data_IF_018337147598
#
_entry.id   IF_018337147598
#
_cell.length_a   1.000
_cell.length_b   1.000
_cell.length_c   1.000
_cell.angle_alpha   90.00
_cell.angle_beta   90.00
_cell.angle_gamma   90.00
#
_symmetry.space_group_name_H-M   'P 1'
#
loop_
_entity.id
_entity.type
_entity.pdbx_description
1 polymer ?
#
# COMPACT_ATOMS: atom_id res chain seq x y z
N UNK A 1 -10.38 -12.25 14.71
CA UNK A 1 -9.98 -12.70 13.49
C UNK A 1 -9.62 -11.51 13.04
N UNK A 2 -7.82 -11.36 12.47
CA UNK A 2 -7.26 -9.89 12.03
C UNK A 2 -7.66 -9.42 10.83
N UNK A 3 -8.43 -8.43 10.31
CA UNK A 3 -9.03 -8.08 9.50
C UNK A 3 -7.96 -7.27 8.82
N UNK A 4 -7.94 -7.87 7.67
CA UNK A 4 -6.82 -6.94 6.65
C UNK A 4 -7.39 -5.95 5.88
N UNK A 5 -6.72 -4.85 6.89
CA UNK A 5 -7.59 -3.06 6.44
C UNK A 5 -6.87 -2.51 5.17
N UNK A 6 -6.89 -3.30 3.93
CA UNK A 6 -6.08 -2.41 3.00
C UNK A 6 -6.85 -2.94 1.60
N UNK A 7 -7.55 -2.45 0.87
CA UNK A 7 -8.63 -2.59 -0.37
C UNK A 7 -8.54 -1.19 -1.75
N UNK A 8 -7.74 -2.55 -2.70
CA UNK A 8 -7.70 -1.50 -4.11
C UNK A 8 -8.78 -1.48 -4.57
N UNK A 9 -9.52 -0.67 -4.87
CA UNK A 9 -10.68 0.35 -5.73
C UNK A 9 -10.53 0.44 -7.14
N UNK A 10 -11.05 -0.19 -8.18
CA UNK A 10 -10.68 0.42 -9.70
C UNK A 10 -12.59 0.44 -10.16
N UNK A 11 -12.50 1.01 -11.76
CA UNK A 11 -13.32 0.58 -12.68
C UNK A 11 -12.48 0.32 -14.01
N UNK A 12 -13.16 -0.72 -14.58
CA UNK A 12 -13.04 -1.52 -16.00
C UNK A 12 -13.95 -1.32 -16.96
N UNK A 13 -14.05 -0.68 -17.44
CA UNK A 13 -14.89 -0.26 -18.73
C UNK A 13 -14.88 -1.65 -19.51
N UNK A 14 -16.38 -2.07 -19.85
CA UNK A 14 -16.56 -3.29 -20.61
C UNK A 14 -16.36 -2.91 -22.46
N UNK A 15 -15.68 -4.16 -22.57
CA UNK A 15 -15.40 -3.84 -24.27
C UNK A 15 -17.27 -4.22 -24.70
N UNK A 16 -16.70 -3.47 -26.29
CA UNK A 16 -17.54 -3.67 -27.22
C UNK A 16 -18.28 -4.85 -27.25
N UNK A 17 -19.71 -5.06 -27.46
CA UNK A 17 -20.43 -4.23 -27.94
C UNK A 17 -21.35 -3.66 -26.45
N UNK A 18 -20.75 -4.03 -25.11
CA UNK A 18 -21.22 -4.00 -23.81
C UNK A 18 -21.15 -2.50 -23.64
N UNK A 19 -22.45 -1.85 -23.05
CA UNK A 19 -21.61 -0.88 -22.69
C UNK A 19 -21.33 -1.13 -21.23
N UNK A 20 -21.08 -0.24 -20.43
CA UNK A 20 -20.79 0.12 -18.67
C UNK A 20 -19.44 -0.14 -18.32
N UNK A 21 -19.77 -0.34 -16.84
CA UNK A 21 -18.21 -0.62 -16.05
C UNK A 21 -18.45 -1.51 -14.91
N UNK A 22 -17.25 -2.18 -14.97
CA UNK A 22 -17.28 -3.11 -13.79
C UNK A 22 -16.47 -2.65 -12.63
N UNK A 23 -16.99 -2.33 -11.37
CA UNK A 23 -16.82 -1.96 -10.24
C UNK A 23 -15.50 -2.83 -9.80
N UNK A 24 -14.89 -3.06 -9.06
CA UNK A 24 -14.23 -4.09 -8.44
C UNK A 24 -13.68 -3.56 -7.29
N UNK A 25 -13.17 -4.43 -6.34
CA UNK A 25 -12.72 -4.49 -4.99
C UNK A 25 -11.73 -5.34 -4.36
N UNK A 26 -10.82 -5.15 -4.58
CA UNK A 26 -9.51 -6.07 -4.29
C UNK A 26 -8.95 -6.50 -2.80
N UNK A 27 -8.62 -7.75 -2.27
CA UNK A 27 -7.51 -7.57 -1.53
C UNK A 27 -6.52 -8.66 -1.65
N UNK A 28 -6.11 -8.98 -1.36
CA UNK A 28 -4.85 -10.04 -1.67
C UNK A 28 -5.08 -11.17 -2.24
N UNK A 29 -6.16 -11.95 -1.32
CA UNK A 29 -6.50 -13.20 -1.59
C UNK A 29 -8.36 -13.33 -2.19
N UNK A 30 -9.25 -11.72 -2.03
CA UNK A 30 -10.33 -11.90 -2.27
C UNK A 30 -10.43 -10.89 -3.41
N UNK A 31 -11.42 -10.81 -4.23
CA UNK A 31 -11.90 -9.64 -4.65
C UNK A 31 -13.79 -9.85 -4.96
N UNK A 32 -14.65 -8.61 -5.02
CA UNK A 32 -16.04 -8.66 -5.36
C UNK A 32 -15.68 -7.48 -6.33
N UNK A 33 -16.77 -7.80 -7.00
CA UNK A 33 -17.04 -7.29 -8.52
C UNK A 33 -18.60 -6.87 -8.87
N UNK A 34 -19.07 -5.68 -9.25
CA UNK A 34 -20.19 -4.94 -9.61
C UNK A 34 -20.41 -4.66 -10.76
N UNK A 35 -21.30 -4.76 -11.90
CA UNK A 35 -21.42 -3.99 -13.17
C UNK A 35 -22.64 -2.86 -12.58
N UNK A 36 -22.33 -1.57 -13.57
CA UNK A 36 -23.31 -0.41 -13.14
C UNK A 36 -23.04 0.07 -14.83
N UNK A 37 -23.88 1.16 -15.21
CA UNK A 37 -24.00 1.20 -16.64
C UNK A 37 -23.04 2.92 -16.64
N UNK A 38 -22.75 3.59 -15.59
CA UNK A 38 -22.02 4.71 -15.42
C UNK A 38 -21.45 4.53 -14.00
N UNK A 39 -19.60 5.31 -14.58
CA UNK A 39 -18.96 5.19 -13.88
C UNK A 39 -18.95 6.86 -12.68
N UNK A 40 -20.31 6.84 -11.66
CA UNK A 40 -20.60 8.32 -10.87
C UNK A 40 -20.69 7.96 -9.66
N UNK A 41 -20.41 9.47 -8.60
CA UNK A 41 -20.97 9.19 -7.41
C UNK A 41 -22.36 8.10 -6.90
N UNK A 42 -23.40 7.70 -7.65
CA UNK A 42 -23.86 6.77 -6.99
C UNK A 42 -23.92 5.31 -7.20
N UNK A 43 -23.39 5.48 -8.64
CA UNK A 43 -22.52 3.71 -8.35
C UNK A 43 -21.34 3.48 -7.50
N UNK A 44 -20.72 4.26 -7.39
CA UNK A 44 -19.89 4.34 -5.92
C UNK A 44 -20.46 4.30 -4.75
N UNK A 45 -21.23 5.34 -4.39
CA UNK A 45 -21.91 5.29 -3.00
C UNK A 45 -22.39 3.92 -3.18
N UNK A 46 -23.53 3.77 -3.87
CA UNK A 46 -24.22 1.92 -4.30
C UNK A 46 -23.37 1.11 -3.73
N UNK A 47 -22.29 0.58 -4.67
CA UNK A 47 -20.80 -0.13 -4.49
C UNK A 47 -20.18 -0.49 -2.77
N UNK A 48 -19.97 1.26 -2.47
CA UNK A 48 -19.49 0.79 -1.05
C UNK A 48 -20.37 0.82 -0.12
N UNK A 49 -21.82 0.98 -0.30
CA UNK A 49 -22.69 0.88 0.83
C UNK A 49 -22.70 -0.56 0.71
N UNK A 50 -22.61 -1.57 -0.36
CA UNK A 50 -22.99 -3.00 -0.22
C UNK A 50 -21.69 -3.65 0.38
N UNK A 51 -20.44 -3.31 -0.29
CA UNK A 51 -19.23 -3.54 0.14
C UNK A 51 -18.94 -3.11 2.15
N UNK A 52 -19.49 -2.17 2.52
CA UNK A 52 -19.92 -1.94 3.80
C UNK A 52 -20.47 -2.81 4.10
N UNK A 53 -21.52 -3.01 3.86
CA UNK A 53 -22.54 -4.38 4.70
C UNK A 53 -21.64 -5.63 4.15
N UNK A 54 -20.89 -6.19 3.30
CA UNK A 54 -20.30 -7.65 3.37
C UNK A 54 -19.55 -7.55 4.38
N UNK A 55 -18.70 -5.93 4.17
CA UNK A 55 -17.15 -6.55 5.14
C UNK A 55 -17.63 -5.90 6.94
N UNK A 56 -18.90 -5.74 7.41
CA UNK A 56 -19.10 -5.11 8.07
C UNK A 56 -18.73 -3.97 8.27
N UNK A 57 -18.41 -2.86 7.75
CA UNK A 57 -17.88 -1.64 7.97
C UNK A 57 -19.09 -0.51 8.30
N UNK A 58 -18.67 0.24 9.50
CA UNK A 58 -19.34 1.72 9.90
C UNK A 58 -18.64 2.33 9.84
N UNK A 59 -19.51 3.96 10.02
CA UNK A 59 -18.83 5.03 9.04
C UNK A 59 -17.41 5.20 10.38
N UNK A 60 -17.02 4.84 11.53
CA UNK A 60 -16.35 4.39 12.39
C UNK A 60 -15.10 3.69 11.78
N UNK A 61 -15.14 2.71 10.84
CA UNK A 61 -14.14 1.72 10.69
C UNK A 61 -13.08 2.76 10.06
N UNK A 62 -12.16 1.47 10.28
CA UNK A 62 -10.59 2.05 10.01
C UNK A 62 -9.56 1.95 9.36
N UNK A 63 -10.70 1.36 7.98
CA UNK A 63 -10.13 0.60 7.07
C UNK A 63 -9.33 1.90 6.13
N UNK A 64 -8.47 0.99 4.84
CA UNK A 64 -7.37 2.19 4.34
C UNK A 64 -8.04 1.31 2.66
N UNK A 65 -8.07 2.46 1.45
CA UNK A 65 -8.83 2.00 0.88
C UNK A 65 -7.63 3.15 -0.77
N UNK A 66 -7.29 2.20 -1.78
CA UNK A 66 -6.79 2.60 -2.51
C UNK A 66 -7.08 2.71 -4.03
N UNK A 67 -7.48 4.16 -4.60
CA UNK A 67 -7.89 3.95 -5.91
C UNK A 67 -7.59 5.40 -6.52
N UNK A 68 -7.85 5.41 -8.47
CA UNK A 68 -7.16 5.82 -9.31
C UNK A 68 -7.99 7.21 -9.74
N UNK A 69 -8.56 7.91 -8.55
CA UNK A 69 -9.19 8.76 -8.00
C UNK A 69 -10.30 9.30 -9.32
N UNK A 70 -11.03 8.50 -9.87
CA UNK A 70 -12.20 8.40 -10.45
C UNK A 70 -13.25 9.09 -9.59
N UNK A 71 -13.83 10.07 -10.85
CA UNK A 71 -15.11 10.80 -10.38
C UNK A 71 -16.16 10.15 -9.27
N UNK A 72 -15.80 10.61 -8.06
CA UNK A 72 -17.32 10.63 -7.12
C UNK A 72 -16.86 9.35 -6.29
N UNK A 73 -15.98 8.76 -6.50
CA UNK A 73 -15.69 7.29 -5.20
C UNK A 73 -15.07 8.57 -4.06
N UNK A 74 -14.22 9.78 -4.47
CA UNK A 74 -13.77 10.34 -3.17
C UNK A 74 -15.42 10.93 -1.56
N UNK A 75 -16.20 11.55 -2.75
CA UNK A 75 -17.21 11.92 -2.03
C UNK A 75 -17.98 11.04 -1.59
N UNK A 76 -18.06 10.21 -2.34
CA UNK A 76 -19.41 8.57 -1.54
C UNK A 76 -18.44 7.97 -0.73
N UNK A 77 -16.89 8.02 -0.41
CA UNK A 77 -16.02 7.62 0.81
C UNK A 77 -16.49 8.45 1.92
N UNK A 78 -16.21 10.19 2.02
CA UNK A 78 -16.05 10.91 2.49
C UNK A 78 -17.85 10.92 3.48
N UNK A 79 -19.22 10.53 2.86
CA UNK A 79 -20.39 10.49 3.40
C UNK A 79 -20.33 9.15 3.61
N UNK A 80 -20.03 8.28 3.55
CA UNK A 80 -20.07 6.60 4.03
C UNK A 80 -19.10 5.91 5.01
N UNK A 81 -17.94 6.37 4.86
CA UNK A 81 -16.45 5.91 5.93
C UNK A 81 -15.55 7.13 5.85
N UNK A 82 -16.23 8.35 6.60
CA UNK A 82 -15.61 9.56 6.71
C UNK A 82 -13.91 9.32 7.67
N UNK A 83 -14.20 8.57 8.40
CA UNK A 83 -12.83 7.78 9.64
C UNK A 83 -12.05 6.65 8.56
N UNK A 84 -12.62 6.07 7.22
CA UNK A 84 -11.57 5.52 6.47
C UNK A 84 -10.29 6.18 5.91
N UNK A 85 -8.92 6.08 5.75
CA UNK A 85 -8.06 6.21 4.96
C UNK A 85 -8.16 6.10 3.29
N UNK A 86 -8.10 7.25 3.23
CA UNK A 86 -8.40 7.08 1.29
C UNK A 86 -7.14 7.40 0.69
N UNK A 87 -6.83 6.77 0.03
CA UNK A 87 -5.40 6.51 -0.50
C UNK A 87 -5.48 6.58 -2.33
N UNK A 88 -5.00 7.12 -3.04
CA UNK A 88 -5.00 7.79 -4.18
C UNK A 88 -3.71 7.03 -5.00
N UNK A 89 -4.13 6.34 -6.01
CA UNK A 89 -2.89 5.59 -6.98
C UNK A 89 -2.26 6.94 -7.09
N UNK A 90 -0.58 6.45 -7.44
CA UNK A 90 0.27 7.64 -7.96
C UNK A 90 0.09 7.30 -9.36
N UNK A 91 -0.17 6.78 -10.19
CA UNK A 91 -0.39 6.10 -11.40
C UNK A 91 -1.23 7.53 -12.47
N UNK A 92 -2.43 8.36 -11.63
CA UNK A 92 -2.91 9.19 -12.51
C UNK A 92 -2.23 10.62 -11.86
N UNK A 93 -1.79 10.50 -11.23
CA UNK A 93 -1.07 11.69 -10.63
C UNK A 93 0.26 11.93 -11.54
N UNK A 94 0.83 11.24 -11.77
CA UNK A 94 2.32 10.76 -12.69
C UNK A 94 1.66 10.61 -14.23
N UNK A 95 0.54 10.52 -14.68
CA UNK A 95 -0.19 10.75 -16.17
C UNK A 95 0.16 12.20 -16.27
N UNK A 96 -1.15 12.56 -15.26
CA UNK A 96 -1.70 14.04 -15.23
C UNK A 96 0.13 15.37 -14.90
N UNK A 97 0.92 14.89 -14.18
CA UNK A 97 1.87 15.66 -14.47
C UNK A 97 2.97 15.42 -15.98
N UNK A 98 3.02 14.45 -16.37
CA UNK A 98 3.56 13.89 -17.91
C UNK A 98 2.91 14.28 -19.05
N UNK A 99 1.95 14.62 -18.87
CA UNK A 99 0.89 15.61 -20.44
C UNK A 99 1.71 16.82 -19.54
N UNK A 100 1.60 18.02 -18.80
CA UNK A 100 2.14 18.94 -18.43
C UNK A 100 3.72 19.12 -18.62
N UNK A 101 4.39 18.54 -18.12
CA UNK A 101 5.77 18.44 -17.66
C UNK A 101 6.17 17.15 -18.44
N UNK A 102 7.04 16.96 -19.51
CA UNK A 102 7.55 16.08 -20.20
C UNK A 102 8.93 15.36 -19.85
N UNK A 103 9.58 16.08 -19.11
CA UNK A 103 11.13 15.84 -18.72
C UNK A 103 10.74 14.34 -17.47
N UNK A 104 12.37 13.47 -17.83
CA UNK A 104 12.03 12.79 -16.94
C UNK A 104 12.63 13.50 -15.49
N UNK A 105 12.99 14.18 -14.94
CA UNK A 105 13.46 14.79 -13.79
C UNK A 105 11.91 15.26 -13.14
N UNK A 106 10.62 15.18 -13.66
CA UNK A 106 9.77 15.39 -13.01
C UNK A 106 9.30 14.31 -12.25
N UNK A 107 9.14 13.07 -13.24
CA UNK A 107 8.55 11.91 -12.62
C UNK A 107 9.65 11.23 -11.42
N UNK A 108 11.21 11.48 -11.77
CA UNK A 108 11.78 11.09 -10.60
C UNK A 108 11.50 11.84 -9.28
N UNK A 109 11.49 13.46 -9.62
CA UNK A 109 11.26 14.12 -8.62
C UNK A 109 9.65 13.42 -8.09
N UNK A 110 8.93 13.07 -8.59
CA UNK A 110 7.43 12.28 -8.27
C UNK A 110 7.95 11.29 -7.23
N UNK A 111 8.26 10.20 -8.08
CA UNK A 111 8.79 9.05 -7.63
C UNK A 111 9.61 9.07 -6.03
N UNK A 112 10.51 10.16 -6.12
CA UNK A 112 11.28 10.62 -4.82
C UNK A 112 10.14 11.04 -3.49
N UNK A 113 9.82 12.16 -3.63
CA UNK A 113 8.93 12.69 -2.66
C UNK A 113 7.45 11.76 -2.32
N UNK A 114 7.18 11.30 -3.06
CA UNK A 114 5.85 10.11 -3.07
C UNK A 114 6.63 8.88 -2.04
N UNK A 115 7.86 8.28 -2.12
CA UNK A 115 8.29 7.63 -1.64
C UNK A 115 9.01 7.91 -0.24
N UNK A 116 9.40 8.63 -0.20
CA UNK A 116 9.60 9.03 1.40
C UNK A 116 9.09 8.59 2.68
N UNK A 117 9.23 8.47 3.47
CA UNK A 117 8.75 7.97 4.82
C UNK A 117 8.85 8.57 5.67
N UNK A 118 9.25 9.81 5.90
CA UNK A 118 9.36 11.26 6.37
C UNK A 118 8.56 12.23 6.08
N UNK A 119 8.43 13.30 6.79
CA UNK A 119 7.61 14.69 6.55
C UNK A 119 8.60 15.09 6.32
N UNK A 120 10.16 15.43 6.78
CA UNK A 120 11.26 16.46 6.51
C UNK A 120 11.90 16.23 5.32
N UNK A 121 11.60 14.85 5.01
CA UNK A 121 12.72 14.03 3.84
C UNK A 121 11.53 14.26 2.38
N UNK A 122 10.01 14.47 2.77
CA UNK A 122 9.11 14.65 1.80
C UNK A 122 9.05 16.68 1.65
N UNK A 123 9.36 17.14 2.07
CA UNK A 123 9.59 18.91 2.27
C UNK A 123 10.71 18.82 1.49
N UNK A 124 11.80 18.20 2.11
CA UNK A 124 13.04 18.43 1.33
C UNK A 124 12.88 18.33 -0.51
N UNK A 125 12.29 16.79 -0.62
CA UNK A 125 12.15 16.37 -2.11
C UNK A 125 11.23 17.41 -2.55
N UNK A 126 10.20 17.82 -2.13
CA UNK A 126 8.98 18.97 -2.88
C UNK A 126 9.91 19.99 -3.10
N UNK A 127 10.74 20.92 -2.40
CA UNK A 127 11.25 21.91 -2.34
C UNK A 127 12.24 21.89 -4.00
N UNK A 128 13.09 20.38 -3.68
CA UNK A 128 14.06 20.76 -5.22
C UNK A 128 13.16 20.77 -6.26
N UNK A 129 11.57 20.19 -6.17
CA UNK A 129 10.78 20.23 -7.42
C UNK A 129 10.70 22.40 -8.02
N UNK A 130 10.37 22.57 -6.46
CA UNK A 130 10.19 24.36 -6.86
C UNK A 130 11.27 25.36 -7.74
N UNK A 131 12.79 24.41 -6.99
CA UNK A 131 13.31 25.09 -8.15
C UNK A 131 14.01 24.13 -9.43
N UNK A 132 13.50 23.73 -10.01
CA UNK A 132 12.98 23.01 -11.08
C UNK A 132 12.04 23.85 -11.84
N UNK A 133 10.87 24.20 -10.91
CA UNK A 133 9.59 24.51 -11.72
C UNK A 133 8.84 25.07 -10.62
N UNK A 134 8.35 26.22 -10.31
CA UNK A 134 7.71 26.74 -9.61
C UNK A 134 5.81 26.32 -9.76
N UNK A 135 5.59 25.96 -11.36
CA UNK A 135 4.17 25.87 -11.58
C UNK A 135 4.16 24.42 -11.09
N UNK A 136 4.52 23.49 -11.18
CA UNK A 136 4.67 22.20 -10.96
C UNK A 136 4.67 21.73 -9.49
N UNK A 137 5.44 22.72 -8.60
CA UNK A 137 5.53 22.95 -7.43
C UNK A 137 4.36 22.87 -6.70
N UNK A 138 3.15 24.36 -7.38
CA UNK A 138 1.98 24.97 -7.15
C UNK A 138 1.27 23.61 -7.21
N UNK A 139 1.34 23.37 -8.46
CA UNK A 139 0.16 22.09 -8.89
C UNK A 139 -0.05 20.89 -7.88
N UNK A 140 1.45 20.40 -7.45
CA UNK A 140 1.74 18.91 -6.59
C UNK A 140 1.43 19.56 -5.16
N UNK A 141 1.26 20.44 -4.11
CA UNK A 141 0.85 21.16 -3.31
C UNK A 141 -0.70 21.40 -3.62
N UNK A 142 -1.51 21.48 -4.19
CA UNK A 142 -2.82 21.30 -4.49
C UNK A 142 -3.62 19.72 -4.38
N UNK A 143 -2.07 18.88 -4.15
CA UNK A 143 -3.48 17.35 -3.81
C UNK A 143 -2.69 17.25 -2.17
N UNK A 144 -3.66 17.07 -1.76
CA UNK A 144 -2.87 17.08 -0.70
C UNK A 144 -2.37 15.26 0.02
N UNK A 145 -1.24 15.65 0.15
CA UNK A 145 -0.56 14.39 0.22
C UNK A 145 -0.74 13.05 1.21
N UNK A 146 -0.96 13.75 2.24
CA UNK A 146 -1.98 12.53 2.76
C UNK A 146 -2.44 11.54 1.98
N UNK A 147 -3.35 11.63 1.09
CA UNK A 147 -3.58 10.57 0.00
C UNK A 147 -2.47 9.98 -0.88
N UNK A 148 -1.33 10.23 -1.19
CA UNK A 148 -0.62 9.94 -2.28
C UNK A 148 0.62 9.97 -1.76
N UNK A 149 1.08 10.30 -0.68
CA UNK A 149 2.68 9.73 -0.20
C UNK A 149 2.78 9.51 1.36
N UNK A 150 3.76 8.24 1.05
CA UNK A 150 3.95 7.04 2.14
C UNK A 150 4.49 8.34 3.31
N UNK A 151 5.28 9.41 3.15
CA UNK A 151 5.38 10.36 4.51
C UNK A 151 4.20 10.06 5.33
N UNK A 152 2.84 10.53 4.86
CA UNK A 152 1.79 11.08 5.71
C UNK A 152 0.88 9.82 5.89
N UNK A 153 1.29 8.61 5.55
CA UNK A 153 0.14 7.42 5.72
C UNK A 153 0.48 7.13 7.14
N UNK A 154 -0.69 7.01 7.77
CA UNK A 154 -1.25 6.98 9.31
C UNK A 154 -0.44 5.52 9.26
N UNK A 155 -0.09 5.06 9.32
CA UNK A 155 0.68 3.60 9.16
C UNK A 155 -0.19 2.02 9.59
N UNK A 156 -1.67 2.61 9.97
CA UNK A 156 -2.50 1.76 10.25
C UNK A 156 -2.92 0.17 9.39
N UNK A 157 -2.98 0.19 7.85
CA UNK A 157 -3.08 -0.77 7.11
C UNK A 157 -1.55 -1.60 7.22
N UNK A 158 -0.48 -1.00 8.09
CA UNK A 158 0.97 -2.01 7.85
C UNK A 158 0.97 -2.38 6.28
N UNK A 159 1.20 -0.80 5.39
CA UNK A 159 1.06 -0.83 4.02
C UNK A 159 1.56 0.08 3.68
N UNK A 160 2.37 0.13 2.75
CA UNK A 160 3.39 1.41 2.16
C UNK A 160 2.98 1.78 0.38
N UNK A 161 1.70 0.66 -0.08
CA UNK A 161 1.31 0.72 -1.52
C UNK A 161 1.02 2.27 -2.09
N UNK A 162 1.68 2.62 -2.98
CA UNK A 162 1.35 4.09 -3.69
C UNK A 162 0.95 3.33 -5.12
N UNK A 163 0.73 2.38 -4.93
CA UNK A 163 -0.36 1.81 -6.91
C UNK A 163 -1.23 0.89 -6.66
N UNK A 164 -2.34 0.88 -7.01
CA UNK A 164 -3.91 0.34 -7.28
C UNK A 164 -3.15 -1.11 -8.20
N UNK A 165 -2.03 -1.60 -7.79
CA UNK A 165 -1.53 -2.95 -8.48
C UNK A 165 -2.25 -4.45 -8.61
N UNK A 166 -2.95 -4.11 -6.95
CA UNK A 166 -3.73 -5.34 -7.01
C UNK A 166 -4.94 -5.73 -8.25
N UNK A 167 -5.51 -4.00 -8.10
CA UNK A 167 -6.51 -3.91 -9.23
C UNK A 167 -6.09 -3.74 -10.82
N UNK A 168 -4.85 -3.36 -10.79
CA UNK A 168 -4.36 -3.06 -12.13
C UNK A 168 -4.44 -4.82 -12.80
N UNK A 169 -3.51 -5.64 -11.53
CA UNK A 169 -3.56 -6.74 -12.13
C UNK A 169 -4.81 -7.86 -12.77
N UNK A 170 -5.85 -7.38 -11.36
CA UNK A 170 -6.74 -8.26 -12.01
C UNK A 170 -7.53 -7.74 -12.78
N UNK A 171 -7.69 -6.35 -13.11
CA UNK A 171 -8.40 -5.85 -14.37
C UNK A 171 -7.52 -6.24 -15.91
N UNK A 172 -6.09 -6.95 -16.22
CA UNK A 172 -5.51 -6.87 -17.02
C UNK A 172 -5.86 -8.45 -17.06
N UNK A 173 -6.60 -9.46 -16.31
CA UNK A 173 -6.03 -10.61 -16.65
C UNK A 173 -8.01 -10.92 -16.70
N UNK A 174 -8.84 -9.54 -16.72
CA UNK A 174 -10.18 -10.00 -16.65
C UNK A 174 -10.90 -9.24 -18.52
N UNK A 175 -9.60 -8.91 -18.79
CA UNK A 175 -9.83 -8.07 -20.13
C UNK A 175 -10.77 -9.28 -21.17
N UNK A 176 -10.43 -10.45 -21.20
CA UNK A 176 -11.48 -11.92 -22.05
C UNK A 176 -12.82 -12.32 -21.39
N UNK A 177 -13.07 -11.40 -19.90
CA UNK A 177 -14.56 -11.91 -19.42
C UNK A 177 -15.08 -10.17 -19.95
N UNK A 178 -14.65 -9.42 -20.38
CA UNK A 178 -15.45 -8.08 -20.61
C UNK A 178 -15.75 -7.87 -22.29
N UNK A 179 -15.53 -9.11 -22.41
CA UNK A 179 -15.88 -8.79 -24.51
C UNK A 179 -16.98 -9.64 -24.46
N UNK A 180 -17.48 -10.17 -23.15
CA UNK A 180 -18.89 -11.35 -22.81
C UNK A 180 -20.04 -10.18 -22.60
N UNK A 181 -21.20 -10.82 -22.82
CA UNK A 181 -22.76 -10.37 -22.12
C UNK A 181 -22.30 -10.24 -20.65
N UNK A 182 -22.78 -9.49 -19.61
CA UNK A 182 -22.66 -8.94 -18.31
C UNK A 182 -23.18 -10.69 -17.41
N UNK A 183 -23.71 -11.66 -17.88
CA UNK A 183 -23.96 -12.73 -16.96
C UNK A 183 -22.64 -13.68 -17.08
N UNK A 184 -21.86 -13.98 -18.52
CA UNK A 184 -20.84 -14.46 -18.81
C UNK A 184 -19.45 -13.68 -18.41
N UNK A 185 -19.62 -12.65 -18.11
CA UNK A 185 -18.63 -11.46 -17.53
C UNK A 185 -18.46 -12.18 -15.96
N UNK A 186 -19.42 -11.91 -15.36
CA UNK A 186 -19.47 -12.04 -13.71
C UNK A 186 -19.41 -13.73 -13.82
N UNK A 187 -19.50 -14.34 -14.27
CA UNK A 187 -19.75 -15.63 -14.14
C UNK A 187 -17.59 -16.43 -14.80
N UNK A 188 -16.88 -15.11 -15.57
CA UNK A 188 -15.78 -15.41 -16.01
C UNK A 188 -15.16 -15.02 -14.51
N UNK A 189 -15.21 -13.35 -13.97
CA UNK A 189 -14.91 -13.57 -12.95
C UNK A 189 -14.84 -14.36 -11.18
N UNK A 190 -16.00 -14.66 -11.54
CA UNK A 190 -16.03 -15.72 -10.21
C UNK A 190 -15.10 -16.84 -10.87
N UNK A 191 -15.43 -17.95 -11.75
CA UNK A 191 -14.50 -18.55 -11.99
C UNK A 191 -12.64 -18.13 -11.61
N UNK A 192 -12.39 -17.25 -12.13
CA UNK A 192 -10.92 -16.42 -12.16
C UNK A 192 -10.60 -16.46 -10.60
N UNK A 193 -11.18 -15.63 -10.07
CA UNK A 193 -11.31 -16.04 -8.85
C UNK A 193 -11.08 -17.12 -7.79
N UNK A 194 -12.00 -17.82 -8.31
CA UNK A 194 -12.38 -19.27 -7.53
C UNK A 194 -10.59 -20.15 -8.21
N UNK A 195 -10.10 -19.99 -9.23
CA UNK A 195 -8.90 -20.65 -9.58
C UNK A 195 -7.85 -20.11 -8.89
N UNK A 196 -7.89 -18.61 -8.66
CA UNK A 196 -6.93 -18.03 -7.97
C UNK A 196 -6.96 -18.40 -6.43
N UNK A 197 -7.83 -18.50 -5.77
CA UNK A 197 -7.91 -18.70 -4.38
C UNK A 197 -7.43 -20.24 -4.57
N UNK A 198 -7.46 -21.21 -5.19
CA UNK A 198 -7.14 -22.31 -5.35
C UNK A 198 -5.48 -22.62 -5.22
N UNK A 199 -4.39 -21.78 -6.67
CA UNK A 199 -3.27 -21.11 -6.54
C UNK A 199 -3.15 -20.52 -5.25
N UNK A 200 -3.58 -19.86 -4.69
CA UNK A 200 -2.62 -19.25 -3.48
C UNK A 200 -2.50 -20.28 -2.51
N UNK A 201 -3.78 -21.13 -2.55
CA UNK A 201 -4.04 -22.15 -1.30
C UNK A 201 -2.72 -23.56 -1.43
N UNK A 202 -2.41 -23.82 -2.85
CA UNK A 202 -1.41 -24.41 -3.35
C UNK A 202 -0.16 -23.91 -2.91
N UNK A 203 0.26 -22.45 -2.93
CA UNK A 203 0.96 -21.54 -3.01
C UNK A 203 1.76 -21.98 -1.52
N UNK A 204 0.51 -21.43 -0.44
CA UNK A 204 0.47 -21.29 1.32
C UNK A 204 0.85 -22.86 1.64
N UNK A 205 0.79 -23.76 1.41
CA UNK A 205 0.82 -25.61 1.38
C UNK A 205 1.88 -26.08 1.75
N UNK A 206 2.90 -25.20 -0.08
CA UNK A 206 4.47 -25.33 -0.43
C UNK A 206 5.31 -24.54 0.73
N UNK A 207 4.44 -23.33 1.57
CA UNK A 207 5.72 -22.66 2.23
C UNK A 207 6.13 -23.61 3.70
N UNK A 208 6.92 -23.39 4.04
CA UNK A 208 8.26 -23.96 4.91
C UNK A 208 8.36 -22.86 6.09
N UNK A 209 8.07 -21.81 5.62
CA UNK A 209 8.72 -20.57 6.39
C UNK A 209 7.01 -20.01 6.77
N UNK A 210 7.26 -19.37 8.38
CA UNK A 210 5.80 -18.35 9.14
C UNK A 210 5.05 -17.36 8.03
N UNK A 211 6.15 -16.89 7.04
CA UNK A 211 5.91 -15.73 6.03
C UNK A 211 5.23 -15.69 4.79
N UNK A 212 4.37 -14.57 4.26
CA UNK A 212 4.56 -14.97 3.08
C UNK A 212 5.26 -15.53 2.34
N UNK A 213 5.03 -15.62 0.60
CA UNK A 213 6.70 -16.02 -0.30
C UNK A 213 7.48 -14.27 -0.64
N UNK A 214 6.60 -13.14 -0.48
CA UNK A 214 6.75 -11.82 -0.83
C UNK A 214 7.42 -11.42 0.05
N UNK A 215 6.49 -11.74 1.55
CA UNK A 215 7.20 -11.12 2.93
C UNK A 215 8.64 -11.46 2.86
N UNK A 216 8.50 -12.94 3.20
CA UNK A 216 10.15 -13.58 2.83
C UNK A 216 11.14 -12.93 2.54
N UNK A 217 10.69 -12.70 0.83
CA UNK A 217 12.00 -12.31 0.00
C UNK A 217 12.23 -10.95 0.34
N UNK A 218 11.12 -10.37 0.73
CA UNK A 218 11.34 -8.64 1.03
C UNK A 218 12.36 -8.29 2.50
N UNK A 219 12.16 -9.20 3.26
CA UNK A 219 12.31 -9.31 4.53
C UNK A 219 14.24 -9.92 4.53
N UNK A 220 14.57 -10.86 3.75
CA UNK A 220 15.78 -11.05 3.52
C UNK A 220 16.74 -10.11 2.90
N UNK A 221 16.04 -9.46 1.69
CA UNK A 221 16.96 -8.44 1.07
C UNK A 221 17.47 -7.35 2.09
N UNK A 222 16.06 -7.11 3.10
CA UNK A 222 16.53 -5.78 4.12
C UNK A 222 17.84 -6.36 4.70
N UNK A 223 17.51 -7.82 5.38
CA UNK A 223 18.78 -8.35 6.07
C UNK A 223 20.01 -8.08 5.50
N UNK A 224 19.95 -8.10 4.04
CA UNK A 224 21.78 -7.92 3.05
C UNK A 224 21.72 -6.58 3.14
N UNK A 225 20.87 -5.73 3.15
CA UNK A 225 21.11 -4.12 3.21
C UNK A 225 21.75 -3.33 4.55
N UNK A 226 21.07 -4.45 5.98
CA UNK A 226 20.94 -4.06 6.93
C UNK A 226 22.70 -4.65 7.43
N UNK A 227 23.43 -5.66 6.96
CA UNK A 227 24.28 -6.13 6.56
C UNK A 227 25.56 -5.03 7.25
N UNK A 228 25.57 -3.80 6.18
CA UNK A 228 26.21 -2.93 5.73
C UNK A 228 26.20 -1.39 7.10
N UNK A 229 25.36 -1.75 8.19
CA UNK A 229 25.00 -1.06 9.14
C UNK A 229 25.58 -0.95 10.38
N UNK A 230 26.01 -0.15 11.05
CA UNK A 230 26.76 -0.04 12.79
C UNK A 230 25.64 -0.03 13.43
N UNK A 231 26.02 -0.41 14.63
CA UNK A 231 24.71 0.25 15.49
C UNK A 231 25.48 0.63 17.20
N UNK A 232 24.86 1.56 17.92
CA UNK A 232 24.94 2.04 19.23
C UNK A 232 23.93 1.73 20.06
N UNK A 233 24.18 1.24 21.21
CA UNK A 233 22.89 1.80 22.01
C UNK A 233 22.99 2.63 23.20
N UNK A 234 21.82 3.88 22.81
CA UNK A 234 22.16 5.13 23.25
C UNK A 234 20.79 5.31 24.67
N UNK A 235 21.03 4.13 25.71
CA UNK A 235 20.26 4.41 26.87
C UNK A 235 18.96 4.09 26.50
N UNK A 236 18.00 3.80 27.90
CA UNK A 236 16.59 3.78 27.45
C UNK A 236 16.02 3.27 26.64
N UNK A 237 16.69 2.23 26.31
CA UNK A 237 16.32 1.14 25.22
C UNK A 237 16.14 1.48 24.24
N UNK A 238 16.37 2.54 23.47
CA UNK A 238 17.09 3.08 21.97
C UNK A 238 18.56 2.81 21.62
N UNK A 239 18.62 2.72 20.10
CA UNK A 239 19.96 1.98 19.15
C UNK A 239 19.56 3.43 18.49
N UNK A 240 20.63 3.90 18.55
CA UNK A 240 21.23 4.45 17.02
C UNK A 240 21.97 4.06 15.99
N UNK A 241 21.09 3.59 15.11
CA UNK A 241 21.96 2.91 13.69
C UNK A 241 21.96 3.64 12.73
N UNK A 242 23.73 3.38 11.87
CA UNK A 242 23.98 4.75 11.50
C UNK A 242 24.55 4.07 10.09
N UNK A 243 24.49 4.28 8.77
CA UNK A 243 25.09 3.35 7.65
C UNK A 243 25.29 4.77 6.30
N UNK A 244 25.64 4.12 5.20
CA UNK A 244 26.15 4.85 4.29
C UNK A 244 27.40 6.31 4.39
N UNK A 245 28.21 5.88 5.34
CA UNK A 245 29.05 6.71 5.57
C UNK A 245 29.12 8.42 7.18
N UNK A 246 27.67 7.66 7.07
CA UNK A 246 27.18 8.73 8.60
C UNK A 246 25.78 9.11 7.74
N UNK A 247 25.38 9.33 6.27
CA UNK A 247 24.62 9.76 6.07
C UNK A 247 22.93 9.12 6.39
N UNK A 248 22.61 7.98 6.89
CA UNK A 248 21.74 7.32 6.91
C UNK A 248 21.87 7.02 8.23
N UNK A 249 21.24 7.78 9.26
CA UNK A 249 21.09 7.64 10.76
C UNK A 249 19.75 7.12 11.12
N UNK A 250 19.51 6.44 12.19
CA UNK A 250 18.11 6.09 12.65
C UNK A 250 17.85 5.92 13.95
N UNK A 251 17.32 6.36 14.74
CA UNK A 251 16.79 5.98 16.37
C UNK A 251 15.85 4.87 16.27
N UNK A 252 16.17 3.68 16.65
CA UNK A 252 15.26 2.82 17.07
C UNK A 252 14.74 2.94 18.55
N UNK A 253 13.70 2.05 18.66
CA UNK A 253 12.95 1.89 19.58
C UNK A 253 12.26 0.70 19.57
N UNK A 254 12.69 -0.50 19.86
CA UNK A 254 11.93 -2.00 19.89
C UNK A 254 11.62 -2.24 20.52
N UNK A 255 11.07 -1.46 21.54
CA UNK A 255 10.06 -2.11 22.64
C UNK A 255 9.12 -1.42 21.96
N UNK A 256 8.87 0.05 21.62
CA UNK A 256 7.74 0.60 21.28
C UNK A 256 7.60 0.38 19.97
N UNK A 257 8.59 -0.56 19.02
CA UNK A 257 8.04 -0.65 17.66
C UNK A 257 8.25 0.37 16.92
N UNK A 258 9.23 1.33 17.11
CA UNK A 258 9.06 2.25 16.32
C UNK A 258 10.84 2.54 15.58
N UNK A 259 10.73 3.20 14.53
CA UNK A 259 11.93 3.73 14.13
C UNK A 259 11.75 5.15 13.43
N UNK A 260 13.15 6.30 13.66
CA UNK A 260 13.04 7.76 12.96
C UNK A 260 13.08 7.89 11.77
N UNK A 261 13.03 6.49 11.14
CA UNK A 261 12.79 6.60 9.25
C UNK A 261 11.68 5.82 9.12
N UNK A 262 10.42 5.76 9.90
CA UNK A 262 9.08 5.78 9.88
C UNK A 262 8.61 4.39 8.99
N UNK A 263 9.62 3.34 8.71
CA UNK A 263 9.24 2.68 7.32
C UNK A 263 8.88 1.35 8.15
N UNK A 264 9.10 1.22 9.39
CA UNK A 264 8.51 0.48 10.42
C UNK A 264 7.14 0.43 10.43
N UNK A 265 6.58 1.75 10.93
CA UNK A 265 5.38 2.23 11.72
C UNK A 265 4.48 2.07 10.37
N UNK A 266 5.18 2.33 9.00
CA UNK A 266 4.18 2.61 7.76
C UNK A 266 3.83 1.33 7.14
N UNK A 267 4.88 0.05 6.93
CA UNK A 267 4.67 -0.81 6.24
C UNK A 267 4.68 -2.26 6.99
N UNK A 268 4.69 -1.88 8.57
CA UNK A 268 4.52 -3.17 9.42
C UNK A 268 5.77 -4.22 9.18
N UNK A 269 6.99 -3.70 8.51
CA UNK A 269 8.25 -4.58 8.08
C UNK A 269 9.30 -4.43 8.89
N UNK A 270 10.10 -4.68 9.39
CA UNK A 270 11.22 -4.36 10.08
C UNK A 270 12.04 -3.45 9.22
N UNK A 271 12.68 -2.51 9.06
CA UNK A 271 13.52 -1.52 8.41
C UNK A 271 14.83 -2.09 8.85
N UNK A 272 15.80 -2.21 7.78
CA UNK A 272 17.43 -2.58 7.64
C UNK A 272 17.90 -1.80 9.21
N UNK A 273 17.11 -0.97 9.74
CA UNK A 273 17.47 -0.42 10.72
C UNK A 273 17.56 -1.24 12.44
N UNK A 274 15.88 -0.94 12.16
CA UNK A 274 15.74 -2.25 12.72
C UNK A 274 16.38 -3.73 13.33
N UNK A 275 16.40 -4.35 12.03
CA UNK A 275 17.27 -5.49 12.65
C UNK A 275 18.96 -5.52 13.05
N UNK A 276 19.43 -4.44 12.47
CA UNK A 276 20.35 -4.33 13.14
C UNK A 276 20.64 -4.05 14.70
N UNK A 277 19.48 -3.33 15.10
CA UNK A 277 19.20 -3.03 16.56
C UNK A 277 18.88 -4.42 17.68
N UNK A 278 18.12 -5.28 16.47
CA UNK A 278 17.69 -6.72 17.35
C UNK A 278 19.23 -7.33 17.03
N UNK A 279 20.14 -7.36 15.56
CA UNK A 279 21.16 -8.12 15.71
C UNK A 279 21.94 -7.79 16.99
N UNK A 280 22.02 -6.21 17.94
CA UNK A 280 22.92 -6.30 18.44
C UNK A 280 22.34 -6.78 20.12
N UNK A 281 21.25 -6.74 20.30
CA UNK A 281 20.21 -6.97 21.14
C UNK A 281 20.62 -8.48 21.54
N UNK A 282 20.56 -9.28 20.42
CA UNK A 282 20.75 -10.70 20.51
C UNK A 282 22.49 -11.17 20.47
N UNK A 283 23.23 -10.58 20.23
CA UNK A 283 24.16 -10.57 20.52
C UNK A 283 24.72 -10.63 21.99
N UNK A 284 24.62 -9.54 22.37
CA UNK A 284 24.59 -8.88 23.89
C UNK A 284 23.34 -9.65 24.98
N UNK A 285 23.54 -10.86 24.42
CA UNK A 285 21.72 -11.69 25.49
C UNK A 285 21.03 -10.87 26.23
N UNK A 286 20.73 -9.44 25.64
CA UNK A 286 19.73 -8.95 26.02
C UNK A 286 18.01 -9.48 25.01
N UNK A 287 17.33 -9.95 26.60
CA UNK A 287 16.15 -10.96 26.38
C UNK A 287 15.42 -9.85 25.33
N UNK A 288 15.32 -10.49 23.93
CA UNK A 288 14.29 -10.08 23.17
C UNK A 288 13.23 -10.93 23.37
N UNK A 289 12.48 -10.66 24.16
CA UNK A 289 11.06 -11.28 24.18
C UNK A 289 10.55 -11.92 23.18
N UNK A 290 10.54 -13.02 22.51
CA UNK A 290 10.53 -13.68 21.16
C UNK A 290 9.53 -12.19 20.53
N UNK A 291 10.67 -11.07 19.77
CA UNK A 291 9.37 -10.97 19.02
C UNK A 291 9.86 -11.56 17.37
N UNK A 292 8.96 -12.45 17.48
CA UNK A 292 9.36 -12.76 16.03
C UNK A 292 9.23 -12.76 14.72
N UNK A 293 10.07 -12.32 13.91
CA UNK A 293 10.65 -11.37 12.97
C UNK A 293 10.36 -9.83 12.70
N UNK A 294 9.99 -8.88 13.86
CA UNK A 294 9.72 -7.58 13.92
C UNK A 294 8.90 -7.34 12.57
N UNK A 295 8.04 -7.83 12.25
CA UNK A 295 7.09 -8.01 11.03
C UNK A 295 5.81 -8.16 11.28
N UNK A 296 4.65 -7.36 11.19
CA UNK A 296 3.38 -7.23 11.50
C UNK A 296 2.37 -8.70 10.79
N UNK A 297 1.78 -9.52 11.60
CA UNK A 297 0.98 -10.04 11.39
C UNK A 297 0.30 -10.59 10.30
N UNK A 298 -0.10 -9.20 9.53
CA UNK A 298 -0.73 -9.91 8.10
C UNK A 298 0.38 -10.45 7.31
N UNK A 299 1.88 -9.84 7.65
CA UNK A 299 2.33 -10.99 6.30
C UNK A 299 2.57 -12.61 7.14
N UNK A 300 2.48 -12.59 8.06
CA UNK A 300 2.10 -14.46 8.18
C UNK A 300 1.41 -14.94 7.59
N UNK A 301 1.48 -16.74 7.60
CA UNK A 301 0.88 -17.55 6.60
C UNK A 301 -0.53 -17.72 7.24
N UNK A 302 -0.28 -17.58 8.68
CA UNK A 302 -1.07 -18.26 10.03
C UNK A 302 -2.48 -16.95 9.30
N UNK A 303 -2.15 -15.72 9.12
CA UNK A 303 -3.69 -14.50 8.83
C UNK A 303 -3.97 -15.03 7.58
N UNK A 304 -3.71 -15.73 6.52
CA UNK A 304 -4.46 -16.24 4.98
C UNK A 304 -4.84 -17.23 4.87
N UNK A 305 -5.00 -18.36 6.21
CA UNK A 305 -5.93 -19.30 6.56
C UNK A 305 -6.87 -19.34 7.47
#
# INVERSE_FOLDING_TARGET
MGKMDFLGLDGGFMKDPYPGIIIIAVMETTALSQWHMYENYNSWTWFLRNLGGDLDLTTNSNFTFINDRQKGVFPAFAKLFPCAENRFCLFPIHENMKRKWRAKDFKDCLCRYATTSTVQQFNLAVEELKKLNNDAYKWIKAIPPQHWSRSYFTGRAYCDALLNNLCETLNSKLVKGRDKQIISCLEFIREYIMKKLVIIQKTIDKCFCPLTPIATKTLEKIKVEAAEYRVAFCGNGKYQVTGGEGVDQCVVDIAQHTSSCNKWGVTGMSCKHTIVAIWDMRRNNKNVGIPKTGVHPRYWLKTWK
#
